data_IF_093482281929
#
_entry.id   IF_093482281929
#
_cell.length_a   1.000
_cell.length_b   1.000
_cell.length_c   1.000
_cell.angle_alpha   90.00
_cell.angle_beta   90.00
_cell.angle_gamma   90.00
#
_symmetry.space_group_name_H-M   'P 1'
#
loop_
_entity.id
_entity.type
_entity.pdbx_description
1 polymer ?
#
# COMPACT_ATOMS: atom_id res chain seq x y z
N UNK A 1 -42.59 29.40 8.20
CA UNK A 1 -42.15 27.75 8.50
C UNK A 1 -40.90 27.43 7.64
N UNK A 2 -40.26 28.58 6.56
CA UNK A 2 -39.60 27.72 5.87
C UNK A 2 -37.89 28.42 6.53
N UNK A 3 -37.87 28.63 7.53
CA UNK A 3 -36.67 29.13 8.57
C UNK A 3 -36.11 27.99 9.28
N UNK A 4 -36.89 27.10 9.64
CA UNK A 4 -36.67 25.98 10.84
C UNK A 4 -35.83 24.78 9.46
N UNK A 5 -36.12 24.74 8.45
CA UNK A 5 -35.58 23.83 7.79
C UNK A 5 -34.40 23.51 7.12
N UNK A 6 -33.67 25.16 7.12
CA UNK A 6 -31.93 25.14 7.07
C UNK A 6 -31.59 24.82 7.70
N UNK A 7 -31.59 23.93 8.84
CA UNK A 7 -30.46 24.05 10.28
C UNK A 7 -30.54 22.40 10.04
N UNK A 8 -31.28 21.66 9.16
CA UNK A 8 -31.28 19.95 8.89
C UNK A 8 -29.53 19.60 7.98
N UNK A 9 -29.67 20.90 7.04
CA UNK A 9 -28.91 20.58 6.07
C UNK A 9 -27.33 20.18 6.45
N UNK A 10 -27.65 21.12 7.26
CA UNK A 10 -25.69 21.50 8.07
C UNK A 10 -25.21 20.05 8.36
N UNK A 11 -26.34 19.18 9.22
CA UNK A 11 -25.68 18.26 10.21
C UNK A 11 -25.34 16.35 8.65
N UNK A 12 -25.90 16.72 7.49
CA UNK A 12 -25.64 15.74 6.55
C UNK A 12 -23.91 15.54 5.92
N UNK A 13 -23.19 16.80 6.10
CA UNK A 13 -21.86 16.43 5.53
C UNK A 13 -20.39 16.07 6.11
N UNK A 14 -20.54 15.45 7.30
CA UNK A 14 -19.92 14.99 7.92
C UNK A 14 -19.28 13.55 7.12
N UNK A 15 -20.08 12.99 7.13
CA UNK A 15 -20.28 11.55 6.65
C UNK A 15 -19.16 11.01 5.99
N UNK A 16 -19.11 11.82 4.64
CA UNK A 16 -18.62 11.56 3.17
C UNK A 16 -17.27 11.90 3.39
N UNK A 17 -16.52 12.93 4.76
CA UNK A 17 -14.84 13.33 4.89
C UNK A 17 -14.38 11.66 5.52
N UNK A 18 -14.86 10.69 6.52
CA UNK A 18 -14.96 9.81 7.25
C UNK A 18 -14.25 8.78 6.26
N UNK A 19 -15.08 8.21 5.13
CA UNK A 19 -14.74 7.40 4.29
C UNK A 19 -13.95 7.78 3.16
N UNK A 20 -13.18 8.55 2.71
CA UNK A 20 -12.25 8.99 2.19
C UNK A 20 -10.63 8.87 2.77
N UNK A 21 -10.96 9.51 4.03
CA UNK A 21 -10.05 9.55 5.05
C UNK A 21 -9.43 7.81 5.71
N UNK A 22 -10.23 6.97 5.81
CA UNK A 22 -10.39 5.26 5.94
C UNK A 22 -9.70 4.87 4.49
N UNK A 23 -10.75 5.03 3.22
CA UNK A 23 -9.77 4.29 1.96
C UNK A 23 -8.14 5.02 1.75
N UNK A 24 -7.68 6.26 2.22
CA UNK A 24 -6.55 6.68 1.96
C UNK A 24 -5.43 6.15 3.08
N UNK A 25 -5.74 5.97 3.88
CA UNK A 25 -5.15 5.24 5.07
C UNK A 25 -5.04 3.79 4.86
N UNK A 26 -6.39 3.23 3.97
CA UNK A 26 -6.36 1.57 3.94
C UNK A 26 -5.37 1.36 3.02
N UNK A 27 -5.13 2.33 1.67
CA UNK A 27 -4.09 2.49 0.51
C UNK A 27 -2.87 2.85 1.43
N UNK A 28 -2.58 3.88 1.91
CA UNK A 28 -1.08 3.41 2.51
C UNK A 28 -0.37 2.63 3.18
N UNK A 29 -1.63 1.47 4.35
CA UNK A 29 -1.28 0.42 4.53
C UNK A 29 -0.92 -0.61 3.43
N UNK A 30 -1.32 -0.99 2.67
CA UNK A 30 -1.12 -1.75 2.05
C UNK A 30 0.09 -1.40 1.20
N UNK A 31 0.13 -0.36 0.37
CA UNK A 31 1.09 0.49 0.09
C UNK A 31 2.78 0.17 0.76
N UNK A 32 2.70 0.14 2.21
CA UNK A 32 3.43 0.06 3.03
C UNK A 32 3.77 -1.52 2.47
N UNK A 33 3.01 -2.38 3.14
CA UNK A 33 3.13 -3.61 3.57
C UNK A 33 3.67 -4.21 2.12
N UNK A 34 3.46 -3.66 0.40
CA UNK A 34 4.13 -4.41 -0.54
C UNK A 34 5.65 -3.45 -0.03
N UNK A 35 6.29 -2.50 0.67
CA UNK A 35 7.53 -2.42 0.94
C UNK A 35 8.24 -3.28 1.37
N UNK A 36 7.71 -3.89 2.63
CA UNK A 36 7.69 -4.82 3.42
C UNK A 36 8.13 -6.50 2.78
N UNK A 37 7.04 -6.58 2.12
CA UNK A 37 7.35 -7.29 0.94
C UNK A 37 8.41 -8.18 0.26
N UNK A 38 8.55 -6.01 -0.52
CA UNK A 38 9.84 -6.45 -1.54
C UNK A 38 11.00 -6.59 -0.66
N UNK A 39 11.28 -5.94 0.66
CA UNK A 39 12.44 -6.04 1.32
C UNK A 39 13.05 -7.32 2.07
N UNK A 40 11.77 -8.04 2.18
CA UNK A 40 11.88 -9.63 2.65
C UNK A 40 12.91 -10.42 1.50
N UNK A 41 12.87 -9.78 0.30
CA UNK A 41 13.60 -10.74 -0.22
C UNK A 41 15.11 -10.38 -0.30
N UNK A 42 15.81 -9.52 0.72
CA UNK A 42 17.20 -9.73 0.66
C UNK A 42 17.20 -10.82 2.05
N UNK A 43 18.23 -11.72 2.16
CA UNK A 43 18.51 -12.39 3.76
C UNK A 43 18.73 -11.21 4.25
N UNK A 44 19.54 -10.30 4.47
CA UNK A 44 19.63 -9.73 5.58
C UNK A 44 18.17 -9.02 5.99
N UNK A 45 17.76 -8.47 6.13
CA UNK A 45 16.11 -7.74 5.99
C UNK A 45 15.30 -8.50 6.18
N UNK A 46 15.34 -10.26 5.15
CA UNK A 46 14.16 -10.74 5.43
C UNK A 46 13.15 -11.29 6.56
N UNK A 47 13.84 -11.25 7.99
CA UNK A 47 12.92 -11.33 9.03
C UNK A 47 12.32 -10.44 10.07
N UNK A 48 12.79 -8.53 9.41
CA UNK A 48 12.73 -7.43 10.02
C UNK A 48 11.43 -7.56 9.33
N UNK A 49 11.56 -7.43 7.82
CA UNK A 49 10.55 -6.66 7.08
C UNK A 49 9.30 -7.95 6.55
N UNK A 50 9.88 -9.26 7.26
CA UNK A 50 8.52 -9.98 7.15
C UNK A 50 7.87 -9.61 8.45
N UNK A 51 8.47 -9.31 9.85
CA UNK A 51 7.31 -8.61 11.07
C UNK A 51 6.85 -7.37 10.61
N UNK A 52 7.73 -6.44 9.44
CA UNK A 52 6.70 -5.25 9.06
C UNK A 52 5.09 -5.75 8.17
N UNK A 53 5.79 -6.57 7.19
CA UNK A 53 4.77 -6.85 6.29
C UNK A 53 3.48 -7.82 7.18
N UNK A 54 3.85 -8.60 8.30
CA UNK A 54 2.90 -8.61 9.40
C UNK A 54 2.02 -7.90 9.73
N UNK A 55 2.75 -6.97 10.52
CA UNK A 55 2.22 -5.45 11.39
C UNK A 55 1.07 -5.20 10.57
N UNK A 56 1.67 -4.54 8.77
CA UNK A 56 0.84 -3.89 8.25
C UNK A 56 -0.06 -4.73 7.46
N UNK A 57 -0.43 -5.84 7.66
CA UNK A 57 -1.43 -7.14 7.08
C UNK A 57 -2.45 -6.46 8.22
N UNK A 58 -1.84 -6.64 9.71
CA UNK A 58 -3.06 -6.37 10.96
C UNK A 58 -3.60 -5.04 10.61
N UNK A 59 -3.13 -4.38 10.02
CA UNK A 59 -3.46 -2.79 10.46
C UNK A 59 -4.40 -2.72 9.26
N UNK A 60 -4.10 -3.78 8.25
CA UNK A 60 -4.77 -3.35 6.74
C UNK A 60 -6.77 -3.79 6.97
N UNK A 61 -7.23 -2.77 5.93
CA UNK A 61 -8.39 -3.48 6.15
C UNK A 61 -9.20 -4.02 4.41
N UNK A 62 -7.84 -4.75 3.71
CA UNK A 62 -7.99 -5.71 2.50
C UNK A 62 -8.70 -7.20 3.78
N UNK A 63 -9.90 -7.23 3.02
CA UNK A 63 -9.72 -8.91 3.93
C UNK A 63 -9.60 -10.04 2.98
N UNK A 64 -9.83 -9.76 1.90
CA UNK A 64 -9.24 -10.77 0.37
C UNK A 64 -7.85 -10.50 0.16
N UNK A 65 -7.44 -12.02 0.26
CA UNK A 65 -5.95 -12.22 -0.04
C UNK A 65 -5.85 -11.84 -1.40
N UNK A 66 -6.53 -11.84 -2.54
CA UNK A 66 -6.74 -11.45 -3.66
C UNK A 66 -5.84 -9.93 -3.79
N UNK A 67 -6.02 -9.13 -2.99
CA UNK A 67 -5.35 -7.90 -2.60
C UNK A 67 -3.75 -7.60 -2.75
N UNK A 68 -3.53 -8.57 -1.67
CA UNK A 68 -2.28 -9.12 -1.62
C UNK A 68 -1.71 -9.27 -2.73
N UNK A 69 -1.74 -10.37 -3.51
CA UNK A 69 -1.61 -11.11 -4.54
C UNK A 69 -1.33 -10.76 -5.65
N UNK A 70 -1.96 -9.72 -5.73
CA UNK A 70 -1.41 -8.44 -6.69
C UNK A 70 -0.21 -7.25 -6.51
N UNK A 71 -0.15 -7.19 -4.93
CA UNK A 71 0.64 -6.29 -4.33
C UNK A 71 2.37 -6.98 -4.51
N UNK A 72 2.39 -8.75 -4.62
CA UNK A 72 3.47 -9.22 -4.38
C UNK A 72 3.81 -9.47 -6.09
N UNK A 73 2.60 -10.01 -6.77
CA UNK A 73 3.32 -9.95 -8.11
C UNK A 73 3.79 -8.67 -8.62
N UNK A 74 3.69 -7.77 -8.27
CA UNK A 74 3.91 -6.36 -8.82
C UNK A 74 5.65 -6.21 -8.37
N UNK A 75 5.80 -6.17 -7.08
CA UNK A 75 7.60 -6.80 -6.68
C UNK A 75 7.97 -7.75 -7.53
N UNK A 76 7.87 -9.02 -7.22
CA UNK A 76 8.47 -9.96 -7.83
C UNK A 76 8.74 -9.79 -9.55
N UNK A 77 7.52 -9.53 -10.28
CA UNK A 77 7.82 -8.45 -11.55
C UNK A 77 8.84 -7.73 -11.88
N UNK A 78 9.25 -6.97 -11.02
CA UNK A 78 9.84 -5.40 -10.61
C UNK A 78 11.58 -6.02 -10.51
N UNK A 79 11.43 -6.93 -9.44
CA UNK A 79 12.98 -7.26 -8.99
C UNK A 79 13.52 -8.03 -9.96
N UNK A 80 12.59 -8.88 -10.27
CA UNK A 80 13.05 -9.83 -11.93
C UNK A 80 14.01 -8.92 -12.76
N UNK A 81 13.36 -8.08 -12.97
CA UNK A 81 13.53 -7.20 -14.24
C UNK A 81 14.56 -6.13 -13.97
N UNK A 82 14.67 -5.78 -12.49
CA UNK A 82 15.78 -4.54 -12.20
C UNK A 82 17.77 -5.27 -12.15
N UNK A 83 18.18 -4.20 -12.70
CA UNK A 83 19.62 -4.95 -12.86
C UNK A 83 20.33 -3.84 -12.00
N UNK A 84 19.62 -3.05 -11.26
CA UNK A 84 20.48 -2.14 -10.52
C UNK A 84 21.34 -2.85 -9.49
N UNK A 85 22.51 -2.27 -9.26
CA UNK A 85 23.86 -3.21 -8.56
C UNK A 85 25.01 -2.16 -8.38
N UNK A 86 25.45 -1.78 -6.97
CA UNK A 86 26.47 -0.90 -6.54
C UNK A 86 27.44 -1.07 -8.10
N UNK A 87 27.87 0.19 -8.57
CA UNK A 87 28.99 0.20 -9.69
C UNK A 87 29.99 0.19 -9.10
N UNK A 88 30.60 -0.03 -7.74
CA UNK A 88 31.75 -0.21 -7.30
C UNK A 88 31.93 -1.50 -6.71
N UNK A 89 30.81 -2.53 -5.80
CA UNK A 89 30.80 -3.30 -5.13
C UNK A 89 30.11 -4.25 -6.08
N UNK A 90 29.26 -4.26 -6.89
CA UNK A 90 28.66 -4.67 -7.75
C UNK A 90 27.48 -5.63 -7.01
N UNK A 91 27.27 -5.08 -5.90
CA UNK A 91 26.31 -5.89 -5.22
C UNK A 91 24.86 -5.33 -5.23
N UNK A 92 23.84 -6.07 -4.95
CA UNK A 92 22.57 -6.20 -5.26
C UNK A 92 22.28 -4.73 -3.88
N UNK A 93 21.64 -4.19 -4.82
CA UNK A 93 20.93 -2.67 -3.97
C UNK A 93 19.42 -3.14 -3.74
N UNK A 94 19.06 -4.09 -3.24
CA UNK A 94 17.48 -4.60 -2.81
C UNK A 94 16.84 -3.33 -2.53
N UNK A 95 17.31 -2.59 -1.36
CA UNK A 95 16.89 -1.69 -0.78
C UNK A 95 16.63 -0.33 -1.48
N UNK A 96 17.34 -0.10 -2.51
CA UNK A 96 17.02 0.43 -3.52
C UNK A 96 16.41 0.87 -4.90
N UNK A 97 16.49 -0.46 -5.30
CA UNK A 97 15.06 -1.22 -6.09
C UNK A 97 13.88 -1.11 -5.53
N UNK A 98 13.62 -1.28 -4.22
CA UNK A 98 12.39 -1.48 -3.26
C UNK A 98 11.91 0.03 -2.85
N UNK A 99 12.55 0.64 -2.77
CA UNK A 99 12.42 2.36 -3.13
C UNK A 99 12.08 2.68 -4.27
N UNK A 100 11.97 2.62 -5.10
CA UNK A 100 12.54 3.03 -6.23
C UNK A 100 10.99 2.29 -7.13
N UNK A 101 10.87 0.61 -6.52
CA UNK A 101 9.72 0.14 -7.29
C UNK A 101 8.27 0.94 -6.11
N UNK A 102 8.59 1.25 -5.20
CA UNK A 102 7.75 1.79 -4.20
C UNK A 102 7.23 3.43 -4.73
N UNK A 103 7.63 4.19 -4.75
CA UNK A 103 7.32 5.30 -6.20
C UNK A 103 7.17 5.82 -7.02
N UNK A 104 6.79 4.64 -7.76
CA UNK A 104 6.36 4.36 -9.30
C UNK A 104 4.94 4.86 -9.16
N UNK A 105 4.36 5.48 -10.20
CA UNK A 105 2.74 5.88 -10.53
C UNK A 105 1.94 4.31 -10.92
N UNK A 106 2.33 3.41 -11.44
CA UNK A 106 2.40 2.42 -11.61
C UNK A 106 1.98 1.26 -10.65
N UNK A 107 2.63 1.19 -9.40
CA UNK A 107 2.14 1.11 -8.14
C UNK A 107 0.85 1.87 -7.42
N UNK A 108 1.49 3.04 -7.35
CA UNK A 108 -0.07 4.12 -6.72
C UNK A 108 -1.09 3.85 -7.32
N UNK A 109 -1.17 3.35 -9.26
CA UNK A 109 -2.54 2.79 -9.65
C UNK A 109 -2.68 1.17 -9.39
N UNK A 110 -1.61 0.55 -8.97
CA UNK A 110 -2.59 -0.47 -8.69
C UNK A 110 -2.91 -0.95 -6.99
N UNK A 111 -2.45 0.09 -6.29
CA UNK A 111 -3.25 0.50 -4.76
C UNK A 111 -4.48 0.96 -5.08
N UNK A 112 -4.89 1.65 -6.00
CA UNK A 112 -6.47 2.23 -5.78
C UNK A 112 -6.97 1.11 -7.03
N UNK A 113 -6.45 0.09 -7.42
CA UNK A 113 -7.02 -1.06 -8.13
C UNK A 113 -7.50 -1.74 -6.73
N UNK A 114 -6.97 -1.89 -5.86
CA UNK A 114 -7.68 -2.79 -4.78
C UNK A 114 -8.85 -2.13 -3.58
N UNK A 115 -8.76 -1.30 -4.30
CA UNK A 115 -10.06 -0.75 -3.14
C UNK A 115 -11.31 -1.15 -2.93
N UNK A 116 -11.51 -1.97 -4.31
CA UNK A 116 -12.92 -3.12 -4.42
C UNK A 116 -12.59 -4.54 -3.64
N UNK A 117 -11.49 -4.54 -2.61
CA UNK A 117 -11.69 -5.21 -1.69
C UNK A 117 -11.40 -4.85 -0.28
N UNK A 118 -11.98 -3.75 0.10
CA UNK A 118 -11.95 -2.85 1.05
C UNK A 118 -13.38 -3.30 1.59
N UNK A 119 -13.36 -3.62 2.53
CA UNK A 119 -14.48 -4.31 3.50
C UNK A 119 -15.68 -3.58 3.99
N UNK A 120 -16.56 -3.22 3.59
CA UNK A 120 -17.53 -2.43 3.26
C UNK A 120 -18.02 -2.20 4.63
#
# INVERSE_FOLDING_TARGET
MIKRLIVIILFIYPAMAISATKVTETRSILKKWGLAYCLSSNEQLKKEAGLARGGYFQLGSHDDEAAYVKVRGYFDAYLKKSRLVGQQSGEELTVMKCLDAYERPDYDRLIKEQDRYISQ
#
